data_IF_156695469768
#
_entry.id   IF_156695469768
#
_cell.length_a   1.000
_cell.length_b   1.000
_cell.length_c   1.000
_cell.angle_alpha   90.00
_cell.angle_beta   90.00
_cell.angle_gamma   90.00
#
_symmetry.space_group_name_H-M   'P 1'
#
loop_
_entity.id
_entity.type
_entity.pdbx_description
1 polymer ?
#
# COMPACT_ATOMS: atom_id res chain seq x y z
N UNK A 1 3.12 -22.88 17.33
CA UNK A 1 3.57 -21.71 17.04
C UNK A 1 1.96 -20.81 16.85
N UNK A 2 1.68 -19.77 17.51
CA UNK A 2 0.74 -19.20 17.91
C UNK A 2 0.31 -18.18 16.58
N UNK A 3 -0.46 -18.36 15.52
CA UNK A 3 -0.90 -16.99 14.79
C UNK A 3 -1.31 -16.05 15.88
N UNK A 4 -0.93 -15.10 15.70
CA UNK A 4 -1.28 -13.55 16.85
C UNK A 4 -1.85 -13.15 15.21
N UNK A 5 -2.55 -13.38 14.57
CA UNK A 5 -3.33 -12.14 13.91
C UNK A 5 -4.30 -11.64 14.37
N UNK A 6 -4.01 -10.37 14.74
CA UNK A 6 -4.90 -9.34 15.30
C UNK A 6 -6.19 -9.33 14.25
N UNK A 7 -6.86 -9.17 14.59
CA UNK A 7 -8.13 -9.31 13.61
C UNK A 7 -7.66 -7.84 13.33
N UNK A 8 -7.49 -7.10 12.07
CA UNK A 8 -7.73 -5.90 11.63
C UNK A 8 -9.20 -4.96 11.56
N UNK A 9 -9.24 -4.31 12.57
CA UNK A 9 -10.98 -3.51 12.20
C UNK A 9 -10.78 -2.75 11.56
N UNK A 10 -11.44 -2.78 10.36
CA UNK A 10 -11.43 -1.66 9.42
C UNK A 10 -12.32 -0.43 10.10
N UNK A 11 -12.08 0.64 9.60
CA UNK A 11 -13.28 1.79 9.59
C UNK A 11 -14.81 1.18 9.13
N UNK A 12 -16.28 0.51 9.69
CA UNK A 12 -17.46 0.51 9.04
C UNK A 12 -17.27 0.91 7.48
N UNK A 13 -17.15 2.07 7.06
CA UNK A 13 -17.40 3.04 5.47
C UNK A 13 -16.64 1.90 4.80
N UNK A 14 -15.36 1.81 5.16
CA UNK A 14 -14.50 0.56 4.49
C UNK A 14 -14.70 -0.59 4.41
N UNK A 15 -15.24 -1.24 5.58
CA UNK A 15 -16.00 -2.76 5.70
C UNK A 15 -17.11 -2.73 4.93
N UNK A 16 -17.77 -1.37 4.70
CA UNK A 16 -19.06 -1.70 4.00
C UNK A 16 -18.79 -1.91 2.54
N UNK A 17 -17.75 -1.12 2.15
CA UNK A 17 -17.60 -0.52 0.62
C UNK A 17 -16.95 -1.74 -0.19
N UNK A 18 -15.79 -2.48 0.69
CA UNK A 18 -14.89 -3.88 0.36
C UNK A 18 -16.11 -4.73 0.41
N UNK A 19 -16.77 -5.36 1.42
CA UNK A 19 -17.77 -5.64 1.44
C UNK A 19 -18.76 -6.21 -0.03
N UNK A 20 -19.23 -4.98 -0.52
CA UNK A 20 -19.75 -5.01 -1.44
C UNK A 20 -19.08 -5.34 -2.70
N UNK A 21 -17.68 -4.31 -3.11
CA UNK A 21 -17.17 -4.61 -3.95
C UNK A 21 -16.91 -6.53 -3.76
N UNK A 22 -16.13 -7.09 -2.72
CA UNK A 22 -15.99 -8.24 -2.51
C UNK A 22 -17.47 -9.31 -3.22
N UNK A 23 -18.38 -8.60 -2.64
CA UNK A 23 -19.71 -9.44 -3.50
C UNK A 23 -20.08 -9.20 -4.66
N UNK A 24 -19.49 -8.78 -5.64
CA UNK A 24 -19.73 -7.73 -7.18
C UNK A 24 -18.67 -8.69 -7.80
N UNK A 25 -17.41 -8.93 -7.00
CA UNK A 25 -16.55 -9.84 -7.94
C UNK A 25 -17.43 -11.37 -7.85
N UNK A 26 -16.48 -11.87 -9.78
CA UNK A 26 -17.16 -12.96 -9.91
C UNK A 26 -16.16 -14.01 -9.69
N UNK A 27 -15.01 -13.71 -9.34
CA UNK A 27 -13.54 -14.88 -8.87
C UNK A 27 -12.99 -14.37 -7.65
N UNK A 28 -11.85 -15.00 -7.86
CA UNK A 28 -10.83 -14.35 -6.67
C UNK A 28 -10.11 -13.56 -7.23
N UNK A 29 -9.80 -12.53 -7.04
CA UNK A 29 -9.24 -11.36 -7.35
C UNK A 29 -8.33 -10.91 -6.16
N UNK A 30 -6.60 -10.60 -6.35
CA UNK A 30 -5.54 -10.37 -5.81
C UNK A 30 -5.03 -8.83 -5.86
N UNK A 31 -4.98 -8.33 -5.01
CA UNK A 31 -4.81 -6.71 -5.37
C UNK A 31 -3.62 -6.60 -4.74
N UNK A 32 -2.21 -6.43 -4.76
CA UNK A 32 -1.16 -5.98 -3.90
C UNK A 32 -0.94 -4.24 -3.97
N UNK A 33 -1.98 -4.17 -2.54
CA UNK A 33 -1.92 -2.93 -1.94
C UNK A 33 -0.61 -2.26 -1.46
N UNK A 34 -1.10 -0.88 -1.50
CA UNK A 34 -0.17 0.25 -0.85
C UNK A 34 -0.57 1.61 -0.38
N UNK A 35 -0.11 2.75 0.17
CA UNK A 35 -0.47 4.03 0.16
C UNK A 35 -1.34 4.14 1.14
N UNK A 36 -2.19 5.19 1.07
CA UNK A 36 -2.89 5.76 2.52
C UNK A 36 -3.82 4.92 3.36
N UNK A 37 -4.41 4.49 2.62
CA UNK A 37 -5.18 3.00 3.26
C UNK A 37 -4.63 1.82 4.15
N UNK A 38 -3.19 1.44 3.12
CA UNK A 38 -2.59 0.58 4.08
C UNK A 38 -2.14 1.08 5.10
N UNK A 39 -2.07 2.31 5.61
CA UNK A 39 -1.23 3.19 6.73
C UNK A 39 -2.00 3.22 7.68
N UNK A 40 -3.11 3.61 7.01
CA UNK A 40 -4.40 3.82 8.01
C UNK A 40 -5.16 2.48 8.55
N UNK A 41 -5.41 1.52 7.71
CA UNK A 41 -6.00 -0.38 8.32
C UNK A 41 -4.60 -0.42 9.29
N UNK A 42 -3.39 -0.69 8.90
CA UNK A 42 -2.28 -1.49 9.82
C UNK A 42 -1.80 -0.65 10.77
N UNK A 43 -1.19 0.62 10.21
CA UNK A 43 -0.56 0.75 11.14
C UNK A 43 -1.27 2.35 12.69
N UNK A 44 -2.59 2.80 11.55
CA UNK A 44 -3.26 3.71 12.78
C UNK A 44 -2.97 4.72 12.11
N UNK A 45 -2.57 5.01 11.20
CA UNK A 45 -1.97 6.93 10.66
C UNK A 45 -3.49 7.41 10.78
N UNK A 46 -3.69 7.79 11.80
CA UNK A 46 -5.24 9.11 12.16
C UNK A 46 -5.01 10.35 10.89
N UNK A 47 -5.09 9.83 9.76
CA UNK A 47 -5.65 10.50 8.48
C UNK A 47 -6.57 8.97 7.76
N UNK A 48 -7.54 10.03 7.34
CA UNK A 48 -8.75 9.55 6.60
C UNK A 48 -8.18 9.52 5.07
N UNK A 49 -8.14 8.44 4.39
CA UNK A 49 -7.97 8.18 2.73
C UNK A 49 -8.94 7.82 2.06
N UNK A 50 -9.59 8.52 1.47
CA UNK A 50 -10.71 7.52 0.07
C UNK A 50 -10.46 7.10 -0.89
N UNK A 51 -9.03 6.67 -1.07
CA UNK A 51 -8.21 5.65 -2.00
C UNK A 51 -7.86 4.71 -1.34
N UNK A 52 -7.90 3.57 -2.11
CA UNK A 52 -7.32 1.72 -2.12
C UNK A 52 -6.26 1.79 -3.64
N UNK A 53 -5.25 2.21 -2.95
CA UNK A 53 -4.34 2.12 -4.29
C UNK A 53 -3.23 0.63 -3.85
N UNK A 54 -3.12 0.33 -5.27
CA UNK A 54 -2.81 -0.79 -5.59
C UNK A 54 -2.03 -1.21 -6.54
N UNK A 55 -1.31 -1.46 -7.16
CA UNK A 55 0.12 -1.87 -7.74
C UNK A 55 -0.10 -3.31 -9.18
N UNK A 56 -0.74 -3.89 -8.21
CA UNK A 56 -1.11 -5.08 -9.34
C UNK A 56 -2.32 -5.60 -9.00
N UNK A 57 -2.98 -6.71 -9.92
CA UNK A 57 -3.75 -7.20 -10.03
C UNK A 57 -3.84 -8.67 -10.66
N UNK A 58 -4.29 -9.67 -9.69
CA UNK A 58 -4.25 -11.04 -10.11
C UNK A 58 -5.53 -11.61 -10.03
N UNK A 59 -6.23 -12.26 -11.04
CA UNK A 59 -5.35 -12.08 -12.66
C UNK A 59 -5.57 -10.74 -13.32
N UNK A 60 -4.79 -10.61 -13.76
CA UNK A 60 -4.50 -9.28 -14.62
C UNK A 60 -5.70 -8.60 -15.31
N UNK A 61 -6.29 -9.37 -16.03
CA UNK A 61 -7.92 -8.97 -16.32
C UNK A 61 -8.88 -8.80 -15.09
N UNK A 62 -8.78 -9.19 -14.01
CA UNK A 62 -9.39 -8.54 -13.24
C UNK A 62 -8.97 -7.22 -12.74
N UNK A 63 -8.50 -6.35 -13.18
CA UNK A 63 -8.07 -5.16 -13.18
C UNK A 63 -9.39 -4.08 -13.82
N UNK A 64 -10.17 -4.67 -14.87
CA UNK A 64 -10.62 -3.96 -15.86
C UNK A 64 -11.80 -3.55 -14.99
N UNK A 65 -12.37 -5.30 -14.29
CA UNK A 65 -13.48 -5.58 -13.25
C UNK A 65 -13.45 -4.50 -12.24
N UNK A 66 -12.41 -4.99 -11.41
CA UNK A 66 -12.13 -3.78 -10.11
C UNK A 66 -12.58 -2.24 -10.61
N UNK A 67 -11.59 -2.02 -11.16
CA UNK A 67 -12.11 -0.71 -11.94
C UNK A 67 -13.30 0.10 -12.43
N UNK A 68 -14.44 -1.04 -12.89
CA UNK A 68 -15.45 -1.17 -12.91
C UNK A 68 -16.29 -1.49 -11.66
N UNK A 69 -16.34 -2.03 -11.06
CA UNK A 69 -16.89 -2.27 -9.43
C UNK A 69 -16.90 -1.23 -8.77
N UNK A 70 -15.27 -0.82 -8.52
CA UNK A 70 -15.22 -0.23 -7.19
C UNK A 70 -14.18 1.61 -7.95
N UNK A 71 -13.66 1.39 -9.30
CA UNK A 71 -13.06 2.65 -9.43
C UNK A 71 -13.86 4.04 -9.26
N UNK A 72 -13.12 4.88 -9.35
CA UNK A 72 -13.70 6.67 -9.43
C UNK A 72 -14.54 6.52 -10.44
N UNK A 73 -15.47 7.63 -10.03
CA UNK A 73 -16.94 7.41 -10.52
C UNK A 73 -17.81 6.15 -10.76
N UNK A 74 -17.30 4.87 -10.15
CA UNK A 74 -18.40 3.72 -10.17
C UNK A 74 -19.33 4.49 -9.01
N UNK A 75 -20.37 3.12 -9.48
CA UNK A 75 -21.52 3.27 -8.56
C UNK A 75 -21.22 2.91 -7.24
N UNK A 76 -20.36 1.92 -6.69
CA UNK A 76 -19.79 2.23 -5.47
C UNK A 76 -19.39 3.05 -4.99
N UNK A 77 -17.92 4.16 -5.45
CA UNK A 77 -17.37 5.21 -5.03
C UNK A 77 -18.55 6.10 -5.45
N UNK A 78 -19.32 6.36 -5.64
CA UNK A 78 -20.52 7.71 -5.16
C UNK A 78 -21.18 7.33 -4.22
N UNK A 79 -21.82 6.05 -4.10
CA UNK A 79 -22.43 5.69 -2.56
C UNK A 79 -21.45 5.79 -1.26
N UNK A 80 -20.45 5.39 -1.29
CA UNK A 80 -19.35 5.68 -0.02
C UNK A 80 -18.41 6.44 -0.30
N UNK A 81 -18.28 7.29 -1.19
CA UNK A 81 -17.12 8.44 -1.29
C UNK A 81 -15.92 7.76 -1.37
N UNK A 82 -15.84 6.54 -1.62
CA UNK A 82 -14.33 5.34 -1.77
C UNK A 82 -13.78 5.08 -3.03
N UNK A 83 -12.97 4.59 -3.25
CA UNK A 83 -12.41 4.16 -4.87
C UNK A 83 -11.29 3.15 -4.17
N UNK A 84 -11.62 2.05 -5.23
CA UNK A 84 -10.04 1.93 -5.45
C UNK A 84 -8.87 2.37 -7.05
N UNK A 85 -7.91 2.58 -6.83
CA UNK A 85 -7.39 2.74 -7.99
C UNK A 85 -6.23 2.24 -8.36
N UNK A 86 -5.88 1.65 -9.32
CA UNK A 86 -4.33 1.46 -9.86
C UNK A 86 -3.60 2.31 -9.97
N UNK A 87 -2.15 2.39 -9.27
CA UNK A 87 -1.52 3.14 -9.77
C UNK A 87 -0.18 2.64 -10.48
N UNK A 88 -0.27 3.42 -11.57
CA UNK A 88 -0.07 2.50 -13.25
C UNK A 88 1.38 3.17 -12.81
N UNK A 89 2.21 3.83 -12.34
CA UNK A 89 3.78 4.38 -12.35
C UNK A 89 3.86 4.05 -11.14
N UNK A 90 4.72 3.50 -10.18
CA UNK A 90 5.28 3.36 -9.03
C UNK A 90 6.34 2.58 -8.52
N UNK A 91 7.71 3.38 -8.37
CA UNK A 91 8.60 2.29 -8.07
C UNK A 91 8.72 1.91 -6.57
N UNK A 92 9.27 0.56 -6.62
CA UNK A 92 9.39 -0.38 -5.61
C UNK A 92 10.26 -1.13 -6.49
N UNK A 93 10.86 -2.20 -4.63
CA UNK A 93 11.69 -3.38 -4.19
C UNK A 93 11.33 -4.30 -5.52
N UNK A 94 12.25 -4.76 -5.90
CA UNK A 94 12.25 -6.12 -6.91
C UNK A 94 11.13 -6.87 -6.21
N UNK A 95 12.03 -7.33 -5.26
CA UNK A 95 11.52 -9.03 -4.34
C UNK A 95 10.27 -8.23 -3.24
N UNK A 96 9.59 -7.77 -3.84
CA UNK A 96 8.33 -7.00 -2.73
C UNK A 96 7.38 -7.96 -2.50
N UNK A 97 7.46 -8.69 -3.46
CA UNK A 97 6.21 -10.15 -3.38
C UNK A 97 6.33 -11.08 -2.32
N UNK A 98 7.90 -11.54 -2.24
CA UNK A 98 8.25 -12.03 -1.22
C UNK A 98 7.84 -11.66 0.32
N UNK A 99 7.67 -10.57 0.45
CA UNK A 99 7.22 -10.00 1.61
C UNK A 99 5.46 -9.26 1.96
N UNK A 100 4.58 -9.45 0.92
CA UNK A 100 3.79 -9.29 0.90
C UNK A 100 3.10 -9.89 2.29
N UNK A 101 1.83 -9.29 2.96
CA UNK A 101 0.92 -9.42 3.87
C UNK A 101 -0.70 -9.86 3.38
N UNK A 102 -0.63 -11.14 3.40
CA UNK A 102 -2.42 -11.07 3.55
C UNK A 102 -3.26 -9.76 4.51
N UNK A 103 -4.35 -9.59 4.13
CA UNK A 103 -5.15 -8.63 5.22
C UNK A 103 -6.12 -9.59 5.32
N UNK A 104 -6.42 -10.36 6.58
CA UNK A 104 -7.48 -11.35 7.25
C UNK A 104 -8.96 -10.57 7.33
N UNK A 105 -9.75 -10.50 6.25
CA UNK A 105 -10.92 -9.24 5.94
C UNK A 105 -11.91 -10.31 6.28
N UNK A 106 -12.09 -11.52 6.02
CA UNK A 106 -13.30 -12.65 5.39
C UNK A 106 -13.84 -12.41 4.47
N UNK A 107 -13.06 -12.04 2.84
CA UNK A 107 -13.57 -11.97 2.07
C UNK A 107 -13.85 -13.02 1.55
N UNK A 108 -14.42 -13.80 0.39
CA UNK A 108 -14.47 -14.63 -0.45
C UNK A 108 -13.67 -14.65 -1.78
N UNK A 109 -14.09 -13.31 -2.45
CA UNK A 109 -13.25 -13.54 -3.56
C UNK A 109 -12.25 -11.99 -3.51
N UNK A 110 -12.19 -11.36 -2.75
CA UNK A 110 -11.36 -9.82 -2.48
C UNK A 110 -10.22 -10.56 -1.93
N UNK A 111 -8.83 -10.31 -2.12
CA UNK A 111 -7.54 -10.54 -1.24
C UNK A 111 -6.49 -9.08 -1.41
N UNK A 112 -6.49 -8.60 -0.37
CA UNK A 112 -5.71 -7.65 -0.18
C UNK A 112 -4.41 -7.81 0.46
N UNK A 113 -3.19 -7.88 -0.58
CA UNK A 113 -1.96 -8.32 -0.01
C UNK A 113 -1.27 -6.85 -0.06
N UNK A 114 -0.82 -6.38 1.46
CA UNK A 114 -0.18 -5.37 1.67
C UNK A 114 1.38 -5.55 1.72
N UNK A 115 1.98 -4.18 0.96
CA UNK A 115 3.44 -4.31 1.19
C UNK A 115 3.50 -4.21 2.62
N UNK A 116 4.66 -4.54 3.00
CA UNK A 116 5.58 -4.59 4.11
C UNK A 116 6.54 -3.09 4.62
N UNK A 117 6.32 -2.44 5.87
CA UNK A 117 6.49 -1.10 5.89
C UNK A 117 8.01 -0.69 5.33
N UNK A 118 8.91 -1.18 4.86
CA UNK A 118 10.26 -0.85 4.09
C UNK A 118 9.88 -0.21 2.75
N UNK A 119 8.81 -1.40 2.37
CA UNK A 119 8.66 -1.34 0.59
C UNK A 119 7.65 -0.31 0.54
N UNK A 120 6.94 -0.03 1.41
CA UNK A 120 5.84 1.42 1.68
C UNK A 120 6.51 2.77 1.71
N UNK A 121 7.69 2.42 2.09
CA UNK A 121 8.38 3.54 2.61
C UNK A 121 9.08 3.93 1.06
N UNK A 122 9.85 2.89 0.34
CA UNK A 122 10.56 3.20 -0.39
C UNK A 122 9.55 3.53 -1.70
N UNK A 123 8.36 3.17 -1.96
CA UNK A 123 7.70 3.31 -3.16
C UNK A 123 6.70 4.90 -2.92
N UNK A 124 7.71 5.65 -1.84
CA UNK A 124 7.46 7.18 -2.13
C UNK A 124 8.52 8.46 -2.36
N UNK A 125 9.68 7.49 -2.54
CA UNK A 125 10.73 7.89 -2.95
C UNK A 125 10.72 9.09 -4.10
N UNK A 126 9.87 8.70 -5.54
CA UNK A 126 9.89 9.34 -6.46
C UNK A 126 9.03 10.62 -6.71
N UNK A 127 8.17 10.64 -5.23
CA UNK A 127 7.07 11.51 -5.48
C UNK A 127 7.48 12.83 -4.66
N UNK A 128 7.94 12.23 -3.26
CA UNK A 128 8.73 12.68 -2.00
C UNK A 128 7.85 14.00 -1.85
N UNK A 129 6.68 14.28 -1.76
CA UNK A 129 5.80 15.42 -1.25
C UNK A 129 5.46 15.10 0.18
N UNK A 130 4.80 16.59 0.64
CA UNK A 130 4.79 16.42 2.35
C UNK A 130 4.18 15.68 2.99
N UNK A 131 3.30 15.31 2.22
CA UNK A 131 2.37 13.76 2.74
C UNK A 131 3.36 12.57 2.57
N UNK A 132 3.71 12.40 2.00
CA UNK A 132 4.97 11.72 1.95
C UNK A 132 5.58 11.34 2.82
N UNK A 133 6.49 12.55 2.89
CA UNK A 133 7.54 12.73 4.52
C UNK A 133 7.04 12.65 5.52
N UNK A 134 5.80 12.99 5.85
CA UNK A 134 4.95 12.55 6.97
C UNK A 134 4.52 11.34 7.05
N UNK A 135 4.28 10.50 6.27
CA UNK A 135 4.05 9.10 6.56
C UNK A 135 5.01 8.29 6.92
N UNK A 136 6.32 8.50 6.11
CA UNK A 136 7.41 7.84 5.98
C UNK A 136 7.59 8.31 7.77
N UNK A 137 8.12 9.59 8.36
CA UNK A 137 8.45 9.97 9.75
C UNK A 137 7.18 8.94 10.56
N UNK A 138 5.96 9.05 10.41
CA UNK A 138 5.49 7.95 11.11
C UNK A 138 5.19 6.52 11.08
N UNK A 139 5.59 5.98 9.53
CA UNK A 139 6.33 4.67 9.94
C UNK A 139 7.75 4.17 10.84
N UNK A 140 8.21 5.45 10.69
CA UNK A 140 9.79 4.99 11.06
C UNK A 140 9.71 5.03 12.29
N UNK A 141 8.85 6.27 12.82
CA UNK A 141 8.77 6.49 14.44
C UNK A 141 7.99 5.18 14.76
N UNK A 142 6.59 4.66 14.40
CA UNK A 142 5.88 3.96 15.01
C UNK A 142 6.30 2.75 15.39
N UNK A 143 7.16 2.20 13.88
CA UNK A 143 7.72 0.97 13.99
C UNK A 143 9.30 0.86 14.66
N UNK A 144 9.99 1.76 14.42
CA UNK A 144 11.42 1.43 15.00
C UNK A 144 12.08 1.47 13.80
N UNK A 145 12.26 1.87 12.97
CA UNK A 145 12.40 1.19 11.62
C UNK A 145 14.22 1.48 11.76
N UNK A 146 14.92 1.16 11.14
CA UNK A 146 16.67 0.93 10.98
C UNK A 146 16.36 1.81 9.23
N UNK A 147 17.25 2.46 9.47
CA UNK A 147 17.58 3.49 8.10
C UNK A 147 18.78 2.58 7.30
N UNK A 148 19.77 1.90 8.17
CA UNK A 148 20.52 0.99 7.61
C UNK A 148 19.46 0.01 6.39
N UNK A 149 18.52 -0.96 6.97
CA UNK A 149 17.79 -2.02 6.16
C UNK A 149 17.22 -1.39 5.26
N UNK A 150 16.47 0.20 5.34
CA UNK A 150 16.35 0.66 4.18
C UNK A 150 16.91 0.99 2.86
N UNK A 151 18.42 1.67 3.15
CA UNK A 151 18.96 1.82 2.56
C UNK A 151 19.56 0.67 1.51
N UNK A 152 20.10 -0.82 2.34
CA UNK A 152 20.33 -1.94 1.31
C UNK A 152 19.35 -2.37 1.13
N UNK A 153 18.22 -1.97 1.01
CA UNK A 153 17.47 -2.52 0.44
C UNK A 153 17.06 -2.01 -1.34
N UNK A 154 16.56 0.04 -0.84
CA UNK A 154 17.09 0.69 -2.01
C UNK A 154 18.15 0.15 -2.93
N UNK A 155 19.34 0.16 -2.50
CA UNK A 155 20.33 -0.33 -3.29
C UNK A 155 20.39 -1.11 -4.03
N UNK A 156 19.75 -2.89 -3.55
CA UNK A 156 20.09 -4.17 -3.87
C UNK A 156 19.04 -3.76 -5.09
N UNK A 157 17.84 -3.57 -4.18
CA UNK A 157 16.57 -3.71 -5.19
C UNK A 157 15.24 -2.73 -6.26
N UNK A 158 16.05 -1.73 -5.67
CA UNK A 158 15.75 -0.22 -6.91
C UNK A 158 16.82 0.32 -7.48
N UNK A 159 17.90 0.70 -7.03
CA UNK A 159 19.17 1.38 -7.32
C UNK A 159 19.35 1.02 -8.88
N UNK A 160 19.55 -0.48 -9.11
CA UNK A 160 19.85 -1.05 -10.48
C UNK A 160 18.55 -0.71 -11.76
N UNK A 161 17.49 -0.34 -11.37
CA UNK A 161 16.29 -0.53 -12.37
C UNK A 161 16.09 0.32 -12.37
N UNK A 162 16.34 1.49 -11.88
CA UNK A 162 15.51 3.05 -11.97
C UNK A 162 16.42 3.99 -12.45
N UNK A 163 15.80 4.35 -13.45
CA UNK A 163 16.38 5.90 -14.02
C UNK A 163 16.97 7.06 -13.08
N UNK A 164 16.29 7.21 -12.46
CA UNK A 164 16.82 8.55 -11.54
C UNK A 164 17.32 8.56 -9.89
N UNK A 165 18.14 7.30 -9.99
CA UNK A 165 18.89 6.72 -8.89
C UNK A 165 19.25 8.15 -7.58
N UNK A 166 19.74 8.94 -8.44
CA UNK A 166 20.78 9.60 -7.90
C UNK A 166 19.45 10.74 -7.44
N UNK A 167 18.28 11.26 -8.16
CA UNK A 167 17.41 11.72 -6.92
C UNK A 167 16.64 11.05 -5.65
N UNK A 168 16.64 9.87 -5.94
CA UNK A 168 16.11 8.78 -4.97
C UNK A 168 17.04 8.76 -4.01
N UNK A 169 18.49 8.75 -4.07
CA UNK A 169 19.48 9.11 -3.17
C UNK A 169 19.60 9.78 -2.28
N UNK A 170 19.59 10.92 -2.82
CA UNK A 170 19.36 12.35 -2.61
C UNK A 170 18.04 12.41 -1.43
N UNK A 171 16.78 11.73 -1.62
CA UNK A 171 15.77 11.72 -1.32
C UNK A 171 15.92 10.97 -0.44
N UNK A 172 16.30 9.36 0.06
CA UNK A 172 16.50 8.61 1.64
C UNK A 172 17.56 9.50 2.13
N UNK A 173 18.71 10.25 1.56
CA UNK A 173 19.82 10.80 2.40
C UNK A 173 18.76 11.59 2.86
N UNK A 174 18.28 12.56 2.57
CA UNK A 174 17.23 13.67 3.48
C UNK A 174 16.40 12.79 4.78
N UNK A 175 15.70 11.82 4.17
CA UNK A 175 14.80 11.06 5.20
C UNK A 175 15.44 10.20 6.24
N UNK A 176 17.03 10.34 6.37
CA UNK A 176 17.98 9.86 7.41
C UNK A 176 17.53 10.16 8.55
N UNK A 177 17.53 11.60 8.83
CA UNK A 177 16.95 11.84 10.13
C UNK A 177 16.05 11.47 10.73
N UNK A 178 14.60 11.04 10.11
CA UNK A 178 13.82 10.69 10.58
C UNK A 178 13.84 9.38 11.56
N UNK A 179 15.14 8.81 11.12
CA UNK A 179 15.20 7.13 11.68
C UNK A 179 16.49 7.98 12.83
N UNK A 180 16.52 8.73 13.52
CA UNK A 180 17.62 8.93 14.19
C UNK A 180 16.62 9.48 16.28
N UNK A 181 15.46 8.80 16.07
CA UNK A 181 14.77 9.52 17.21
C UNK A 181 15.08 8.73 18.59
#
# INVERSE_FOLDING_TARGET
>A
MSDNKAKLQLPTLWQDFLTEVDQALRQEVNLHCLGGFVLSALYGLPRPTGDLDYISANPFEARQEIEKIAGLGSRLSKKYKLFVQCVGVADYPEDYEDRLTLLDLGFQNLRLWVLEPYDLILSKLARNNPKDRDDVKFLVTKLSLSFNVLYRRWESEMKPRIANADRHETTINLWKSYFQQ
#
